data_IF_696869222095
#
_entry.id   IF_696869222095
#
_cell.length_a   1.000
_cell.length_b   1.000
_cell.length_c   1.000
_cell.angle_alpha   90.00
_cell.angle_beta   90.00
_cell.angle_gamma   90.00
#
_symmetry.space_group_name_H-M   'P 1'
#
loop_
_entity.id
_entity.type
_entity.pdbx_description
1 polymer ?
#
# COMPACT_ATOMS: atom_id res chain seq x y z
N UNK A 1 -10.63 9.39 -5.65
CA UNK A 1 -9.70 9.13 -4.31
C UNK A 1 -10.69 9.17 -3.36
N UNK A 2 -10.44 8.30 -1.83
CA UNK A 2 -10.45 8.58 -0.50
C UNK A 2 -9.56 8.24 0.29
N UNK A 3 -9.46 8.83 1.39
CA UNK A 3 -8.64 8.97 2.79
C UNK A 3 -9.41 8.26 3.64
N UNK A 4 -9.04 7.40 4.47
CA UNK A 4 -9.81 6.93 5.62
C UNK A 4 -8.43 7.20 6.91
N UNK A 5 -8.79 7.97 7.62
CA UNK A 5 -7.34 8.40 8.92
C UNK A 5 -7.81 7.13 10.02
N UNK A 6 -9.32 7.31 10.72
CA UNK A 6 -9.83 6.46 11.62
C UNK A 6 -10.74 5.37 11.35
N UNK A 7 -11.06 4.52 12.08
CA UNK A 7 -9.90 4.11 12.86
C UNK A 7 -8.74 3.71 12.50
N UNK A 8 -8.69 2.94 10.72
CA UNK A 8 -7.38 2.07 10.57
C UNK A 8 -7.25 3.33 9.46
N UNK A 9 -5.67 3.71 8.79
CA UNK A 9 -5.52 4.45 7.78
C UNK A 9 -5.11 3.48 6.27
N UNK A 10 -5.71 4.12 5.46
CA UNK A 10 -5.95 3.79 4.21
C UNK A 10 -6.29 4.59 3.24
N UNK A 11 -5.90 4.12 1.33
CA UNK A 11 -6.52 5.04 0.19
C UNK A 11 -7.35 4.24 -0.46
N UNK A 12 -8.39 4.82 -0.57
CA UNK A 12 -8.75 3.42 -2.00
C UNK A 12 -10.17 4.71 -2.99
N UNK A 13 -10.48 3.82 -3.66
CA UNK A 13 -11.45 4.82 -4.79
C UNK A 13 -13.02 4.11 -4.20
N UNK A 14 -14.35 5.00 -4.49
CA UNK A 14 -15.58 5.34 -4.93
C UNK A 14 -16.20 5.82 -6.03
N UNK A 15 -17.06 5.16 -6.87
CA UNK A 15 -17.77 6.05 -7.57
C UNK A 15 -18.96 7.07 -6.96
N UNK A 16 -19.58 8.12 -7.37
CA UNK A 16 -20.78 8.84 -6.55
C UNK A 16 -21.17 9.49 -8.05
N UNK A 17 -22.43 9.34 -7.74
CA UNK A 17 -23.46 9.67 -8.95
C UNK A 17 -23.78 11.32 -8.38
N UNK A 18 -23.61 11.92 -9.08
CA UNK A 18 -24.32 12.92 -8.94
C UNK A 18 -25.45 13.65 -10.07
N UNK A 19 -26.64 14.00 -9.41
CA UNK A 19 -28.01 14.82 -9.91
C UNK A 19 -27.52 15.65 -10.32
N UNK A 20 -26.94 15.88 -11.73
CA UNK A 20 -26.81 17.28 -12.36
C UNK A 20 -27.64 18.11 -12.81
N UNK A 21 -29.50 17.94 -12.30
CA UNK A 21 -30.19 18.77 -12.58
C UNK A 21 -30.21 19.59 -11.00
N UNK A 22 -30.51 18.91 -10.25
CA UNK A 22 -30.42 19.08 -8.70
C UNK A 22 -29.09 20.18 -7.98
N UNK A 23 -27.70 19.39 -8.58
CA UNK A 23 -26.34 19.69 -8.26
C UNK A 23 -25.93 18.90 -6.45
N UNK A 24 -26.80 17.77 -6.64
CA UNK A 24 -26.81 17.11 -5.22
C UNK A 24 -25.84 15.81 -5.49
N UNK A 25 -25.85 15.21 -4.91
CA UNK A 25 -25.16 13.91 -4.91
C UNK A 25 -26.58 12.75 -4.66
N UNK A 26 -26.58 11.82 -5.68
CA UNK A 26 -27.57 11.38 -5.88
C UNK A 26 -27.95 10.10 -4.98
N UNK A 27 -28.60 9.69 -4.22
CA UNK A 27 -29.10 8.86 -3.30
C UNK A 27 -28.74 7.61 -3.39
N UNK A 28 -28.17 6.59 -3.07
CA UNK A 28 -28.11 5.59 -2.77
C UNK A 28 -29.15 4.50 -3.63
N UNK A 29 -28.63 4.14 -4.56
CA UNK A 29 -27.07 3.14 -4.68
C UNK A 29 -26.93 3.67 -5.55
N UNK A 30 -26.68 5.18 -5.74
CA UNK A 30 -25.77 5.60 -6.53
C UNK A 30 -24.08 6.11 -6.05
N UNK A 31 -23.80 5.63 -4.85
CA UNK A 31 -22.46 5.32 -4.62
C UNK A 31 -22.19 3.71 -4.13
N UNK A 32 -20.49 3.30 -4.74
CA UNK A 32 -20.55 2.03 -5.30
C UNK A 32 -18.47 2.30 -5.13
N UNK A 33 -18.37 1.13 -5.14
CA UNK A 33 -17.04 0.83 -5.82
C UNK A 33 -16.97 -0.27 -6.50
N UNK A 34 -15.94 -0.80 -7.44
CA UNK A 34 -15.41 -2.26 -7.58
C UNK A 34 -15.46 -2.70 -6.25
N UNK A 35 -15.51 -3.99 -6.48
CA UNK A 35 -16.07 -5.56 -5.84
C UNK A 35 -14.64 -5.72 -4.84
N UNK A 36 -14.27 -5.69 -3.66
CA UNK A 36 -12.69 -6.47 -3.40
C UNK A 36 -11.83 -4.78 -2.98
N UNK A 37 -12.28 -3.65 -3.49
CA UNK A 37 -11.20 -2.45 -3.82
C UNK A 37 -11.49 -1.65 -2.66
N UNK A 38 -12.44 -1.53 -1.84
CA UNK A 38 -12.50 -1.29 -0.83
C UNK A 38 -12.06 -1.71 0.60
N UNK A 39 -12.76 -3.25 0.46
CA UNK A 39 -12.48 -4.42 1.29
C UNK A 39 -10.82 -4.86 1.50
N UNK A 40 -9.91 -4.97 0.25
CA UNK A 40 -8.79 -4.91 0.40
C UNK A 40 -8.23 -3.97 0.94
N UNK A 41 -8.28 -2.79 0.59
CA UNK A 41 -8.30 -1.51 1.16
C UNK A 41 -7.88 -1.64 2.72
N UNK A 42 -9.15 -1.52 3.63
CA UNK A 42 -9.74 -1.69 5.01
C UNK A 42 -8.59 -3.09 5.54
N UNK A 43 -8.41 -4.26 5.07
CA UNK A 43 -7.73 -5.10 5.52
C UNK A 43 -6.26 -4.49 5.21
N UNK A 44 -5.51 -4.15 4.49
CA UNK A 44 -4.14 -3.35 4.22
C UNK A 44 -4.26 -2.61 5.33
N UNK A 45 -5.01 -1.50 5.83
CA UNK A 45 -5.02 -0.68 6.59
C UNK A 45 -4.92 -1.41 8.13
N UNK A 46 -5.70 -2.17 8.25
CA UNK A 46 -5.68 -3.53 9.68
C UNK A 46 -4.26 -3.95 9.40
N UNK A 47 -3.87 -4.84 8.51
CA UNK A 47 -2.11 -5.05 8.62
C UNK A 47 -1.38 -3.94 8.84
N UNK A 48 -1.20 -2.93 8.68
CA UNK A 48 -0.44 -2.45 8.61
C UNK A 48 -0.47 -1.74 10.43
N UNK A 49 -1.60 -1.93 10.90
CA UNK A 49 -1.98 -1.74 12.37
C UNK A 49 -1.76 -2.85 13.44
N UNK A 50 -2.18 -4.34 13.04
CA UNK A 50 -1.58 -5.06 13.60
C UNK A 50 0.02 -5.30 14.30
N UNK A 51 0.90 -4.76 12.37
CA UNK A 51 1.78 -5.23 12.51
C UNK A 51 3.03 -3.53 13.02
N UNK A 52 2.58 -2.66 13.42
CA UNK A 52 3.01 -1.30 13.45
C UNK A 52 4.85 -1.22 13.67
N UNK A 53 5.32 -2.39 14.27
CA UNK A 53 6.63 -1.81 14.82
C UNK A 53 7.59 -2.55 13.73
N UNK A 54 6.96 -3.51 12.87
CA UNK A 54 7.42 -4.07 11.62
C UNK A 54 6.93 -2.63 10.57
N UNK A 55 6.29 -1.63 10.30
CA UNK A 55 5.89 -1.01 9.16
C UNK A 55 7.21 -0.04 9.91
N UNK A 56 6.99 1.03 11.03
CA UNK A 56 7.94 1.23 11.58
C UNK A 56 9.51 1.13 10.94
N UNK A 57 10.01 0.02 11.05
CA UNK A 57 10.91 -0.65 10.34
C UNK A 57 10.92 -0.87 8.82
N UNK A 58 10.06 -0.91 8.24
CA UNK A 58 10.02 -0.68 6.90
C UNK A 58 10.07 0.40 6.30
N UNK A 59 9.48 1.90 7.37
CA UNK A 59 9.68 3.26 6.66
C UNK A 59 11.04 3.66 6.98
N UNK A 60 11.96 3.25 7.69
CA UNK A 60 13.29 3.29 7.93
C UNK A 60 13.96 2.49 7.06
N UNK A 61 13.87 1.59 6.28
CA UNK A 61 13.99 0.54 5.06
C UNK A 61 14.22 1.22 4.45
N UNK A 62 12.84 2.01 3.93
CA UNK A 62 12.72 2.54 2.38
C UNK A 62 13.12 3.65 2.15
N UNK A 63 13.49 4.54 3.64
CA UNK A 63 14.08 5.80 3.73
C UNK A 63 15.60 5.41 3.67
N UNK A 64 15.68 4.79 4.02
CA UNK A 64 17.49 4.52 4.05
C UNK A 64 18.03 4.59 2.56
N UNK A 65 17.33 3.97 1.59
CA UNK A 65 17.66 2.97 0.67
C UNK A 65 17.23 4.09 -0.39
N UNK A 66 16.61 4.84 -0.17
CA UNK A 66 15.89 6.44 -1.10
C UNK A 66 17.51 7.22 -1.15
N UNK A 67 18.03 7.10 0.14
CA UNK A 67 18.85 8.46 0.44
C UNK A 67 20.01 7.23 0.04
N UNK A 68 20.54 6.58 0.03
CA UNK A 68 21.93 5.82 -0.47
C UNK A 68 21.81 5.13 -1.39
N UNK A 69 20.65 5.50 -2.34
CA UNK A 69 20.84 5.59 -4.19
C UNK A 69 20.13 6.67 -5.03
N UNK A 70 20.28 7.64 -4.06
CA UNK A 70 19.52 8.95 -4.49
C UNK A 70 18.20 8.93 -5.32
N UNK A 71 17.34 8.85 -4.41
CA UNK A 71 15.89 8.46 -4.95
C UNK A 71 15.35 9.00 -4.26
N UNK A 72 13.78 9.28 -4.83
CA UNK A 72 12.50 9.87 -4.29
C UNK A 72 11.36 8.87 -4.66
N UNK A 73 10.26 9.18 -3.35
CA UNK A 73 8.92 8.70 -3.56
C UNK A 73 7.74 9.91 -3.71
N UNK A 74 6.60 9.29 -3.60
CA UNK A 74 5.61 9.92 -3.62
C UNK A 74 5.68 11.23 -2.37
N UNK A 75 4.99 11.99 -2.76
CA UNK A 75 4.31 13.05 -2.07
C UNK A 75 3.21 12.81 -1.31
N UNK A 76 2.75 13.35 -0.16
CA UNK A 76 1.30 13.00 0.47
C UNK A 76 0.06 13.70 -0.32
N UNK A 77 0.34 14.78 -0.43
CA UNK A 77 -0.50 15.18 -1.64
C UNK A 77 -0.78 14.40 -3.13
N UNK A 78 0.22 14.01 -3.80
CA UNK A 78 0.04 12.99 -4.35
C UNK A 78 -0.59 11.51 -4.37
N UNK A 79 -0.32 11.10 -3.06
CA UNK A 79 -0.84 10.04 -2.15
C UNK A 79 -2.35 10.35 -2.35
N UNK A 80 -2.61 11.39 -1.48
CA UNK A 80 -4.65 11.53 -1.21
C UNK A 80 -5.15 11.73 -2.32
N UNK A 81 -4.46 12.46 -3.41
CA UNK A 81 -5.55 12.42 -4.78
C UNK A 81 -4.86 11.46 -5.69
N UNK A 82 -4.69 11.03 -5.69
CA UNK A 82 -4.56 9.84 -7.20
C UNK A 82 -4.53 8.45 -6.36
N UNK A 83 -3.52 7.84 -5.40
CA UNK A 83 -3.40 6.39 -4.74
C UNK A 83 -4.55 6.21 -4.38
N UNK A 84 -4.91 4.70 -4.48
CA UNK A 84 -6.10 3.88 -3.85
C UNK A 84 -5.68 2.33 -3.77
N UNK A 85 -4.27 2.04 -3.39
CA UNK A 85 -3.81 0.81 -3.44
C UNK A 85 -4.17 0.35 -2.25
N UNK A 86 -4.70 1.13 -1.32
CA UNK A 86 -4.80 0.29 0.47
C UNK A 86 -3.94 1.50 1.20
N UNK A 87 -3.15 1.00 2.09
CA UNK A 87 -2.19 1.19 2.87
C UNK A 87 -1.38 2.32 1.90
N UNK A 88 -1.14 2.94 2.01
CA UNK A 88 0.06 4.00 1.09
C UNK A 88 0.75 4.93 1.89
N UNK A 89 2.04 4.44 1.63
CA UNK A 89 3.77 5.37 2.21
C UNK A 89 4.12 5.86 1.06
N UNK A 90 5.05 6.61 1.49
CA UNK A 90 6.11 7.38 0.27
C UNK A 90 6.68 6.64 -0.62
N UNK A 91 6.89 5.66 0.13
CA UNK A 91 7.82 4.36 -0.95
C UNK A 91 7.35 2.93 -1.14
N UNK A 92 6.18 3.07 -0.40
CA UNK A 92 5.54 1.31 -0.85
C UNK A 92 4.29 1.38 -0.31
N UNK A 93 3.36 0.73 -0.87
CA UNK A 93 1.80 0.39 -0.80
C UNK A 93 1.47 -1.07 -0.64
N UNK A 94 0.39 -1.39 0.42
CA UNK A 94 -0.08 -2.73 0.32
C UNK A 94 -0.78 -2.85 -0.63
N UNK A 95 -0.76 -4.18 -1.17
CA UNK A 95 -2.14 -4.77 -1.60
C UNK A 95 -2.35 -5.84 -1.36
N UNK A 96 -3.66 -6.06 -0.87
CA UNK A 96 -4.40 -7.31 -0.59
C UNK A 96 -5.79 -7.73 -1.01
N UNK A 97 -5.83 -8.91 -1.22
CA UNK A 97 -7.62 -9.10 -0.81
C UNK A 97 -7.86 -9.44 -0.32
N UNK A 98 -9.03 -8.98 0.29
CA UNK A 98 -9.73 -9.36 1.45
C UNK A 98 -10.26 -10.71 1.51
N UNK A 99 -10.09 -11.60 0.70
CA UNK A 99 -10.79 -12.94 0.41
C UNK A 99 -9.53 -13.48 1.31
N UNK A 100 -8.36 -13.24 0.76
CA UNK A 100 -7.18 -13.75 1.88
C UNK A 100 -7.14 -13.22 3.32
N UNK A 101 -7.88 -12.85 3.71
CA UNK A 101 -8.21 -12.48 5.67
C UNK A 101 -9.87 -12.12 5.70
N UNK A 102 -10.80 -13.29 5.72
CA UNK A 102 -12.03 -12.90 5.65
C UNK A 102 -12.01 -13.27 7.38
N UNK A 103 -11.53 -13.94 8.13
CA UNK A 103 -11.87 -13.84 9.40
C UNK A 103 -11.90 -12.04 9.84
N UNK A 104 -10.55 -12.00 9.51
CA UNK A 104 -10.15 -10.09 9.68
C UNK A 104 -11.38 -9.15 9.38
N UNK A 105 -11.30 -9.11 7.85
CA UNK A 105 -12.21 -7.90 7.59
C UNK A 105 -13.58 -8.72 8.07
N UNK A 106 -14.45 -9.81 8.41
CA UNK A 106 -15.41 -9.88 8.99
C UNK A 106 -15.59 -9.36 10.77
N UNK A 107 -14.18 -9.87 11.06
CA UNK A 107 -14.33 -9.42 12.74
C UNK A 107 -14.32 -8.02 13.09
N UNK A 108 -13.42 -7.31 12.27
CA UNK A 108 -13.71 -5.71 12.09
C UNK A 108 -15.12 -4.76 11.84
N UNK A 109 -15.75 -5.46 10.64
CA UNK A 109 -17.12 -5.32 10.28
C UNK A 109 -18.31 -4.85 11.50
N UNK A 110 -17.86 -6.64 11.75
CA UNK A 110 -18.74 -6.85 13.39
C UNK A 110 -18.22 -5.46 14.89
N UNK A 111 -17.03 -5.31 14.87
CA UNK A 111 -16.83 -4.64 15.72
C UNK A 111 -15.26 -3.64 15.11
N UNK A 112 -15.74 -2.59 14.92
CA UNK A 112 -14.72 -1.33 14.35
C UNK A 112 -13.39 -1.04 15.86
N UNK A 113 -13.74 -1.35 17.02
CA UNK A 113 -13.20 -1.19 17.76
C UNK A 113 -12.17 -2.31 17.78
N UNK A 114 -12.10 -3.28 17.25
CA UNK A 114 -10.90 -4.44 16.90
C UNK A 114 -9.66 -4.16 16.33
N UNK A 115 -9.72 -2.97 15.28
CA UNK A 115 -8.18 -1.76 15.13
C UNK A 115 -7.51 -1.77 16.36
N UNK A 116 -7.46 -1.77 17.61
CA UNK A 116 -7.15 -1.49 18.42
C UNK A 116 -6.46 -2.40 19.49
N UNK A 117 -7.12 -3.56 18.90
CA UNK A 117 -6.38 -4.78 19.55
C UNK A 117 -5.16 -5.38 18.57
N UNK A 118 -4.01 -5.14 18.57
CA UNK A 118 -2.94 -5.47 17.74
C UNK A 118 -2.53 -7.19 18.10
N UNK A 119 -3.03 -7.54 19.50
CA UNK A 119 -2.59 -8.82 19.75
C UNK A 119 -3.78 -9.88 19.26
N UNK A 120 -5.17 -9.41 19.03
CA UNK A 120 -6.04 -10.11 18.47
C UNK A 120 -6.53 -10.28 16.94
N UNK A 121 -5.45 -8.90 16.29
CA UNK A 121 -5.58 -8.84 14.75
C UNK A 121 -4.34 -9.56 14.35
N UNK A 122 -2.89 -9.70 15.22
CA UNK A 122 -2.23 -10.63 14.72
C UNK A 122 -2.35 -12.09 14.60
N UNK A 123 -3.50 -12.28 15.70
CA UNK A 123 -4.20 -13.47 15.67
C UNK A 123 -4.95 -13.91 14.70
N UNK A 124 -5.83 -13.15 13.95
CA UNK A 124 -6.85 -13.66 13.09
C UNK A 124 -6.05 -13.53 11.98
N UNK A 125 -4.77 -12.39 11.75
CA UNK A 125 -3.83 -12.48 10.40
C UNK A 125 -3.65 -13.92 10.37
N UNK A 126 -2.66 -14.37 11.24
CA UNK A 126 -1.96 -15.57 11.47
C UNK A 126 -2.93 -17.36 11.04
N UNK A 127 -4.50 -16.89 11.70
CA UNK A 127 -5.39 -17.48 11.33
C UNK A 127 -5.66 -17.95 10.17
N UNK A 128 -5.77 -16.80 9.63
CA UNK A 128 -5.99 -17.07 7.95
C UNK A 128 -4.86 -17.24 7.06
N UNK A 129 -3.85 -16.65 7.48
CA UNK A 129 -2.74 -16.52 6.23
C UNK A 129 -1.75 -16.71 7.19
N UNK A 130 -1.26 -17.76 7.53
CA UNK A 130 0.54 -17.54 8.34
C UNK A 130 1.83 -16.84 7.84
N UNK A 131 1.75 -17.21 6.29
CA UNK A 131 2.77 -16.96 5.66
C UNK A 131 2.96 -15.98 4.85
N UNK A 132 1.70 -15.39 4.50
CA UNK A 132 1.40 -13.97 3.86
C UNK A 132 1.93 -14.03 2.29
N UNK A 133 1.93 -15.09 1.99
CA UNK A 133 2.32 -15.12 0.45
C UNK A 133 1.68 -14.27 -0.54
N UNK A 134 0.52 -14.08 0.16
CA UNK A 134 -0.29 -13.13 -1.06
C UNK A 134 -0.96 -11.65 -0.24
N UNK A 135 -0.26 -11.40 0.36
CA UNK A 135 0.15 -9.90 0.51
C UNK A 135 1.54 -9.25 -0.24
N UNK A 136 0.68 -8.15 -0.98
CA UNK A 136 2.31 -7.52 -1.62
C UNK A 136 2.34 -6.74 -1.20
N UNK A 137 3.77 -5.90 -0.85
CA UNK A 137 4.18 -4.92 -0.52
C UNK A 137 5.09 -4.22 -1.90
N UNK A 138 4.77 -3.33 -2.23
CA UNK A 138 5.21 -2.81 -3.33
C UNK A 138 5.98 -1.70 -3.41
N UNK A 139 7.28 -1.81 -2.78
CA UNK A 139 8.15 -0.10 -3.08
C UNK A 139 8.82 0.18 -4.15
N UNK A 140 8.14 1.43 -4.69
CA UNK A 140 8.50 2.39 -5.83
C UNK A 140 8.89 3.64 -5.16
N UNK A 141 9.70 3.52 -6.10
CA UNK A 141 11.06 4.95 -6.16
C UNK A 141 11.51 5.41 -7.55
N UNK A 142 11.62 7.04 -7.36
CA UNK A 142 11.95 7.53 -8.26
C UNK A 142 13.00 8.26 -8.29
N UNK A 143 13.87 7.54 -9.56
CA UNK A 143 15.55 8.13 -9.74
C UNK A 143 15.27 9.34 -10.02
N UNK A 144 16.15 10.04 -9.53
CA UNK A 144 16.33 11.67 -9.53
C UNK A 144 17.19 12.28 -10.65
N UNK A 145 18.16 11.59 -10.81
CA UNK A 145 18.99 11.52 -12.12
C UNK A 145 17.99 10.99 -13.13
N UNK A 146 18.63 11.49 -14.74
CA UNK A 146 17.94 11.16 -15.95
C UNK A 146 17.76 10.11 -16.43
N UNK A 147 16.79 8.82 -16.67
CA UNK A 147 16.55 7.75 -16.88
C UNK A 147 16.85 6.73 -15.78
N UNK A 148 16.90 5.51 -16.18
CA UNK A 148 16.48 4.80 -14.97
C UNK A 148 18.09 4.04 -14.62
N UNK A 149 18.12 3.77 -13.05
CA UNK A 149 19.32 2.94 -12.55
C UNK A 149 19.40 1.91 -13.17
N UNK A 150 20.92 1.69 -12.90
CA UNK A 150 21.43 0.20 -13.43
C UNK A 150 20.66 -0.62 -12.74
N UNK A 151 20.58 -2.20 -13.43
CA UNK A 151 19.90 -2.95 -12.72
C UNK A 151 20.81 -3.63 -11.83
N UNK A 152 21.70 -3.84 -11.54
CA UNK A 152 22.93 -3.64 -10.08
C UNK A 152 22.69 -2.86 -9.02
N UNK A 153 21.95 -1.57 -8.56
CA UNK A 153 21.72 -1.04 -7.90
C UNK A 153 20.30 -1.64 -7.36
N UNK A 154 19.38 -1.75 -8.09
CA UNK A 154 18.23 -1.99 -7.82
C UNK A 154 18.10 -3.85 -7.04
N UNK A 155 18.82 -4.61 -8.05
CA UNK A 155 19.31 -5.62 -7.45
C UNK A 155 19.95 -5.86 -5.75
N UNK A 156 21.04 -5.11 -5.57
CA UNK A 156 21.55 -4.33 -4.39
C UNK A 156 20.20 -3.88 -3.18
N UNK A 157 19.92 -3.00 -3.23
CA UNK A 157 18.50 -2.96 -2.86
C UNK A 157 17.82 -3.90 -2.65
N UNK A 158 17.63 -5.08 -2.87
CA UNK A 158 17.06 -6.61 -2.95
C UNK A 158 17.58 -7.06 -2.06
N UNK A 159 18.87 -7.25 -2.28
CA UNK A 159 19.71 -7.93 -1.11
C UNK A 159 19.78 -7.18 -0.24
N UNK A 160 19.50 -5.88 0.00
CA UNK A 160 19.90 -5.35 1.27
C UNK A 160 18.13 -5.42 1.66
N UNK A 161 17.23 -5.38 1.20
CA UNK A 161 16.07 -5.89 1.89
C UNK A 161 16.09 -7.49 2.45
N UNK A 162 16.41 -8.43 1.56
CA UNK A 162 16.63 -9.40 1.89
C UNK A 162 17.44 -9.73 3.26
N UNK A 163 18.66 -9.13 3.50
CA UNK A 163 19.20 -9.05 4.78
C UNK A 163 18.98 -8.42 6.18
N UNK A 164 17.72 -7.53 5.91
CA UNK A 164 17.22 -6.61 6.82
C UNK A 164 15.83 -7.81 7.62
N UNK A 165 15.95 -7.64 8.72
CA UNK A 165 15.24 -8.76 9.89
C UNK A 165 14.34 -7.01 10.14
N UNK A 166 12.86 -8.49 10.87
CA UNK A 166 11.74 -7.33 11.45
C UNK A 166 11.15 -6.44 10.81
N UNK A 167 10.81 -6.76 9.36
CA UNK A 167 10.03 -6.19 8.00
C UNK A 167 8.44 -7.21 8.39
N UNK A 168 7.60 -6.28 7.54
CA UNK A 168 6.63 -7.19 7.94
C UNK A 168 6.79 -8.26 7.15
N UNK A 169 5.55 -9.00 7.47
CA UNK A 169 5.74 -10.40 6.17
C UNK A 169 4.84 -10.37 4.85
N UNK A 170 5.25 -10.80 3.44
CA UNK A 170 4.61 -10.35 2.11
C UNK A 170 5.59 -10.47 1.32
N UNK A 171 4.87 -10.81 0.46
CA UNK A 171 5.67 -10.71 -0.98
C UNK A 171 6.25 -9.43 -1.35
N UNK A 172 7.41 -8.90 -1.68
CA UNK A 172 7.95 -8.00 -1.42
C UNK A 172 8.33 -7.81 -2.73
N UNK A 173 8.09 -6.03 -4.05
CA UNK A 173 8.64 -5.98 -4.91
C UNK A 173 9.21 -4.78 -5.02
N UNK A 174 10.65 -4.36 -5.38
CA UNK A 174 11.15 -3.31 -5.58
C UNK A 174 11.20 -2.69 -7.16
N UNK A 175 10.12 -1.50 -7.10
CA UNK A 175 10.51 -1.03 -8.97
C UNK A 175 10.97 0.59 -8.92
N UNK A 176 11.84 1.40 -9.51
CA UNK A 176 12.59 2.31 -9.25
C UNK A 176 12.74 3.07 -10.79
N UNK A 177 11.35 3.89 -11.08
CA UNK A 177 10.93 4.81 -12.22
C UNK A 177 12.08 6.05 -12.15
N UNK A 178 11.97 6.44 -13.77
CA UNK A 178 12.44 7.80 -14.02
C UNK A 178 11.47 8.83 -12.88
N UNK A 179 12.27 9.76 -12.62
CA UNK A 179 11.43 11.03 -11.93
C UNK A 179 10.66 11.74 -12.27
N UNK A 180 9.82 10.85 -13.04
CA UNK A 180 7.93 11.87 -13.66
C UNK A 180 7.04 10.92 -13.05
N UNK A 181 5.95 11.84 -13.08
CA UNK A 181 4.39 11.01 -12.54
C UNK A 181 3.57 11.60 -13.76
N UNK A 182 2.85 11.00 -14.07
CA UNK A 182 1.80 11.77 -14.84
C UNK A 182 0.40 12.22 -14.55
N UNK A 183 0.76 13.57 -14.39
CA UNK A 183 -0.12 14.47 -14.14
C UNK A 183 -1.65 14.32 -13.72
N UNK A 184 -2.05 13.74 -14.79
CA UNK A 184 -3.67 13.41 -15.30
C UNK A 184 -4.06 11.87 -14.36
N UNK A 185 -2.99 11.18 -13.84
CA UNK A 185 -3.54 9.70 -13.29
C UNK A 185 -2.68 9.52 -12.02
N UNK A 186 -1.72 10.03 -11.68
CA UNK A 186 -0.86 10.07 -10.47
C UNK A 186 0.07 8.99 -10.82
N UNK A 187 0.64 8.16 -12.25
CA UNK A 187 1.23 7.20 -11.84
C UNK A 187 2.33 7.50 -12.79
N UNK A 188 3.26 6.58 -12.69
CA UNK A 188 4.45 6.48 -13.53
C UNK A 188 4.46 6.34 -14.56
N UNK A 189 5.60 7.38 -15.65
CA UNK A 189 5.58 6.93 -16.69
C UNK A 189 6.55 6.03 -17.36
N UNK A 190 5.62 4.93 -18.19
CA UNK A 190 6.72 3.87 -18.90
C UNK A 190 7.53 2.67 -18.21
N UNK A 191 8.24 2.71 -18.43
CA UNK A 191 9.39 1.50 -17.78
C UNK A 191 10.13 2.09 -16.45
N UNK A 192 10.25 0.82 -15.42
CA UNK A 192 11.26 0.83 -14.53
C UNK A 192 12.10 -0.43 -14.74
N UNK A 193 13.40 -0.19 -13.75
CA UNK A 193 13.88 -0.53 -13.42
C UNK A 193 13.26 -1.56 -11.98
N UNK A 194 13.27 -3.00 -12.51
CA UNK A 194 13.14 -3.87 -11.37
C UNK A 194 13.69 -4.93 -10.76
N UNK A 195 13.72 -5.44 -9.41
CA UNK A 195 14.47 -6.63 -9.08
C UNK A 195 13.49 -7.93 -8.61
N UNK A 196 13.94 -8.85 -8.67
CA UNK A 196 13.22 -9.99 -8.83
C UNK A 196 12.55 -10.04 -7.27
N UNK A 197 11.03 -10.29 -7.39
CA UNK A 197 10.47 -10.43 -6.17
C UNK A 197 10.83 -11.41 -4.89
N UNK A 198 10.49 -10.99 -3.61
CA UNK A 198 11.31 -11.47 -2.13
C UNK A 198 10.02 -11.93 -1.43
N UNK A 199 9.76 -13.58 -0.98
CA UNK A 199 9.11 -13.29 0.51
C UNK A 199 9.69 -13.04 1.45
N UNK A 200 9.16 -12.44 2.11
CA UNK A 200 9.45 -11.85 3.43
C UNK A 200 8.65 -13.11 4.57
#
# INVERSE_FOLDING_TARGET
MVEAEEPIEFHTSVIVGLDMQKKELDPSPNVWSQDGVVEGAIVSGLYAKAYKEEFIQLDSFTANEAKKYDLEGYNQKSIDKTQAGGYEQRFYYISVSSLEFPTVYKAYLQNNNLSNDSELLRSLFLKDNPDFSNVSISCRYFFKSKGLPKQEEVDKMREDLNLSKGLPKGLYSIDVYKNFIVNRVGLPNGDSTRAQELQK
#
